data_IF_751862725086
#
_entry.id   IF_751862725086
#
_cell.length_a   1.000
_cell.length_b   1.000
_cell.length_c   1.000
_cell.angle_alpha   90.00
_cell.angle_beta   90.00
_cell.angle_gamma   90.00
#
_symmetry.space_group_name_H-M   'P 1'
#
loop_
_entity.id
_entity.type
_entity.pdbx_description
1 polymer ?
#
# COMPACT_ATOMS: atom_id res chain seq x y z
N UNK A 1 10.80 19.99 -1.99
CA UNK A 1 9.05 19.45 -2.72
C UNK A 1 8.24 19.53 -2.11
N UNK A 2 6.94 19.65 -2.66
CA UNK A 2 5.51 20.09 -2.15
C UNK A 2 4.64 18.98 -2.33
N UNK A 3 4.40 18.05 -1.00
CA UNK A 3 3.53 16.38 -1.10
C UNK A 3 2.07 17.55 -2.21
N UNK A 4 1.95 16.72 -2.78
CA UNK A 4 -0.09 17.16 -3.96
C UNK A 4 -0.29 15.45 -3.65
N UNK A 5 0.03 14.33 -2.77
CA UNK A 5 -0.08 13.27 -2.58
C UNK A 5 -1.83 13.36 -2.23
N UNK A 6 -2.54 14.00 -1.34
CA UNK A 6 -3.57 14.14 -0.93
C UNK A 6 -4.74 14.63 -2.00
N UNK A 7 -4.19 15.47 -2.82
CA UNK A 7 -5.26 16.07 -4.10
C UNK A 7 -5.69 14.97 -5.04
N UNK A 8 -4.14 14.62 -5.56
CA UNK A 8 -4.58 13.50 -6.27
C UNK A 8 -4.93 12.18 -6.01
N UNK A 9 -4.82 11.81 -4.42
CA UNK A 9 -5.07 10.78 -4.07
C UNK A 9 -6.66 10.53 -4.02
N UNK A 10 -7.20 11.88 -3.86
CA UNK A 10 -8.76 11.90 -3.24
C UNK A 10 -9.31 12.30 -4.63
N UNK A 11 -8.60 12.25 -6.06
CA UNK A 11 -9.22 12.47 -7.45
C UNK A 11 -9.14 11.17 -7.53
N UNK A 12 -8.21 10.37 -7.76
CA UNK A 12 -8.24 8.89 -8.79
C UNK A 12 -8.08 7.76 -7.48
N UNK A 13 -7.78 7.85 -6.56
CA UNK A 13 -7.59 6.55 -5.58
C UNK A 13 -9.06 5.36 -5.76
N UNK A 14 -9.33 4.05 -5.53
CA UNK A 14 -10.24 3.81 -5.73
C UNK A 14 -10.50 3.64 -7.19
N UNK A 15 -10.65 4.64 -7.74
CA UNK A 15 -10.79 4.34 -9.38
C UNK A 15 -9.90 3.39 -10.18
N UNK A 16 -10.93 2.63 -11.24
CA UNK A 16 -9.68 2.09 -12.30
C UNK A 16 -9.28 3.11 -13.63
N UNK A 17 -9.65 3.94 -13.46
CA UNK A 17 -9.22 5.25 -14.11
C UNK A 17 -9.39 6.60 -13.84
N UNK A 18 -8.44 7.75 -14.11
CA UNK A 18 -8.26 8.71 -13.44
C UNK A 18 -7.80 9.46 -14.34
N UNK A 19 -8.01 10.67 -14.79
CA UNK A 19 -7.23 11.90 -15.66
C UNK A 19 -7.11 12.89 -14.64
N UNK A 20 -5.56 12.98 -14.16
CA UNK A 20 -4.84 14.54 -13.59
C UNK A 20 -4.63 15.57 -14.49
N UNK A 21 -5.75 16.38 -13.72
CA UNK A 21 -5.09 17.58 -14.60
C UNK A 21 -4.13 17.71 -13.08
N UNK A 22 -2.57 18.74 -14.20
CA UNK A 22 -1.60 19.05 -13.57
C UNK A 22 -1.20 20.22 -13.94
N UNK A 23 -0.49 20.98 -12.81
CA UNK A 23 0.19 21.89 -12.81
C UNK A 23 1.41 22.86 -12.35
N UNK A 24 2.07 23.22 -12.85
CA UNK A 24 3.41 24.03 -12.22
C UNK A 24 2.76 24.35 -10.95
N UNK A 25 3.53 23.99 -9.84
CA UNK A 25 3.52 24.88 -8.49
C UNK A 25 4.11 25.22 -7.83
N UNK A 26 4.44 26.30 -7.40
CA UNK A 26 5.45 27.62 -6.67
C UNK A 26 5.93 26.43 -5.67
N UNK A 27 7.17 26.26 -5.29
CA UNK A 27 7.96 25.42 -4.74
C UNK A 27 8.24 26.59 -3.91
N UNK A 28 7.96 26.30 -2.47
CA UNK A 28 8.19 27.26 -1.37
C UNK A 28 10.29 26.75 -1.19
N UNK A 29 10.24 25.59 -0.84
CA UNK A 29 11.78 24.91 -1.16
C UNK A 29 12.33 25.05 -1.55
N UNK A 30 12.19 25.81 -2.64
CA UNK A 30 12.61 26.46 -3.64
C UNK A 30 12.90 27.65 -4.79
N UNK A 31 12.87 28.49 -3.62
CA UNK A 31 13.03 30.45 -3.84
C UNK A 31 12.17 30.53 -4.28
N UNK A 32 10.92 30.00 -4.34
CA UNK A 32 9.46 30.23 -4.94
C UNK A 32 9.53 29.79 -6.40
N UNK A 33 10.23 29.26 -6.68
CA UNK A 33 10.20 29.02 -8.15
C UNK A 33 9.31 27.87 -8.63
N UNK A 34 8.78 27.84 -9.37
CA UNK A 34 7.36 27.14 -9.97
C UNK A 34 8.64 25.48 -10.34
N UNK A 35 8.09 24.26 -10.03
CA UNK A 35 7.96 22.85 -10.31
C UNK A 35 8.47 23.01 -11.79
N UNK A 36 9.27 21.70 -12.25
CA UNK A 36 9.69 21.58 -12.96
C UNK A 36 9.12 20.26 -13.88
N UNK A 37 8.74 19.45 -12.46
CA UNK A 37 7.51 18.17 -13.03
C UNK A 37 6.94 17.78 -11.68
N UNK A 38 5.76 16.78 -12.19
CA UNK A 38 5.02 16.26 -10.89
C UNK A 38 5.60 14.62 -11.21
N UNK A 39 5.95 14.07 -10.22
CA UNK A 39 6.04 12.83 -9.89
C UNK A 39 4.92 11.86 -9.96
N UNK A 40 4.15 10.80 -10.00
CA UNK A 40 3.55 9.78 -8.89
C UNK A 40 3.95 8.73 -9.46
N UNK A 41 3.75 8.25 -8.24
CA UNK A 41 4.05 6.40 -8.24
C UNK A 41 2.46 5.89 -7.87
N UNK A 42 2.36 4.74 -8.40
CA UNK A 42 0.91 4.37 -8.58
C UNK A 42 1.46 2.63 -8.64
N UNK A 43 0.23 2.03 -7.99
CA UNK A 43 0.02 0.92 -8.45
C UNK A 43 -1.15 0.13 -8.73
N UNK A 44 -1.44 -0.72 -9.46
CA UNK A 44 -2.87 -1.20 -9.68
C UNK A 44 -3.23 -2.23 -8.72
N UNK A 45 -3.93 -2.26 -7.68
CA UNK A 45 -4.45 -3.72 -7.01
C UNK A 45 -5.84 -4.02 -7.40
N UNK A 46 -6.09 -5.41 -7.24
CA UNK A 46 -7.85 -5.89 -7.39
C UNK A 46 -8.45 -5.19 -6.62
N UNK A 47 -9.37 -4.71 -7.08
CA UNK A 47 -10.45 -4.53 -6.08
C UNK A 47 -11.48 -5.37 -5.47
N UNK A 48 -12.03 -6.43 -6.57
CA UNK A 48 -12.84 -7.13 -6.28
C UNK A 48 -12.67 -8.40 -7.19
N UNK A 49 -11.96 -9.52 -7.10
CA UNK A 49 -11.66 -10.67 -8.19
C UNK A 49 -12.58 -12.08 -7.06
N UNK A 50 -13.26 -12.76 -7.45
CA UNK A 50 -13.38 -14.00 -7.13
C UNK A 50 -12.66 -15.08 -7.18
N UNK A 51 -11.23 -15.08 -8.17
CA UNK A 51 -10.19 -15.95 -7.55
C UNK A 51 -9.02 -15.58 -6.35
N UNK A 52 -9.41 -14.69 -6.18
CA UNK A 52 -8.44 -13.88 -4.79
C UNK A 52 -9.55 -14.38 -3.31
N UNK A 53 -9.16 -15.22 -2.60
CA UNK A 53 -9.43 -15.73 -0.89
C UNK A 53 -9.62 -14.53 -0.45
N UNK A 54 -10.90 -14.67 0.37
CA UNK A 54 -11.61 -13.12 1.51
C UNK A 54 -11.05 -13.86 2.84
N UNK A 55 -10.45 -13.19 3.71
CA UNK A 55 -10.34 -13.75 4.99
C UNK A 55 -11.14 -13.07 6.01
N UNK A 56 -11.55 -13.68 7.03
CA UNK A 56 -12.44 -12.43 7.97
C UNK A 56 -11.04 -12.13 9.01
N UNK A 57 -11.04 -11.18 9.78
CA UNK A 57 -10.06 -10.60 10.89
C UNK A 57 -10.52 -11.58 11.53
N UNK A 58 -12.34 -11.56 11.85
CA UNK A 58 -12.44 -12.30 12.95
C UNK A 58 -12.38 -13.84 13.43
N UNK A 59 -12.03 -14.33 12.29
CA UNK A 59 -12.19 -15.66 12.10
C UNK A 59 -10.31 -16.70 12.83
N UNK A 60 -10.12 -16.58 13.79
CA UNK A 60 -8.94 -17.19 14.44
C UNK A 60 -8.44 -18.48 13.51
N UNK A 61 -9.44 -18.99 13.19
CA UNK A 61 -9.07 -20.30 12.29
C UNK A 61 -8.59 -20.30 10.26
N UNK A 62 -8.91 -18.75 10.16
CA UNK A 62 -8.73 -18.21 8.85
C UNK A 62 -7.63 -17.72 8.27
N UNK A 63 -6.10 -18.30 8.80
CA UNK A 63 -4.90 -17.92 8.29
C UNK A 63 -4.79 -18.39 6.51
N UNK A 64 -3.76 -17.48 6.46
CA UNK A 64 -3.26 -17.90 4.66
C UNK A 64 -2.64 -19.38 4.89
N UNK A 65 -3.07 -20.58 3.78
CA UNK A 65 -2.23 -20.95 3.53
C UNK A 65 -0.67 -20.77 3.44
N UNK A 66 0.55 -22.17 3.35
CA UNK A 66 1.95 -21.08 3.03
C UNK A 66 1.96 -20.67 1.32
N UNK A 67 0.96 -21.01 0.12
CA UNK A 67 1.27 -20.72 -0.82
C UNK A 67 0.38 -19.76 -1.12
N UNK A 68 -0.21 -18.91 0.13
CA UNK A 68 -0.97 -17.42 -0.53
C UNK A 68 -0.46 -16.97 -0.89
N UNK A 69 -0.20 -16.23 -2.21
CA UNK A 69 1.02 -15.15 -2.64
C UNK A 69 0.16 -14.09 -2.25
N UNK A 70 -1.38 -13.77 -1.99
CA UNK A 70 -1.78 -12.54 -2.10
C UNK A 70 -3.52 -12.59 -1.60
N UNK A 71 -4.38 -11.76 -1.00
CA UNK A 71 -5.65 -11.89 -0.30
C UNK A 71 -6.21 -10.54 0.09
N UNK A 72 -7.87 -11.10 0.44
CA UNK A 72 -8.07 -9.61 0.78
C UNK A 72 -8.42 -10.27 2.58
N UNK A 73 -8.35 -8.90 3.64
CA UNK A 73 -8.72 -9.19 4.86
C UNK A 73 -9.93 -8.29 5.09
N UNK A 74 -11.12 -8.95 5.11
CA UNK A 74 -12.30 -8.06 5.66
C UNK A 74 -12.50 -8.10 7.43
N UNK A 75 -13.59 -7.08 7.61
CA UNK A 75 -14.38 -7.23 9.06
C UNK A 75 -14.99 -8.13 8.63
N UNK A 76 -15.95 -8.81 9.88
CA UNK A 76 -16.79 -9.60 9.44
C UNK A 76 -18.06 -9.15 9.11
N UNK A 77 -19.18 -9.95 7.95
CA UNK A 77 -19.90 -9.17 7.37
C UNK A 77 -19.80 -7.75 6.70
N UNK A 78 -18.23 -7.62 6.27
CA UNK A 78 -18.90 -6.04 5.97
C UNK A 78 -18.94 -6.33 4.66
N UNK A 79 -20.15 -5.35 4.17
CA UNK A 79 -19.73 -3.74 4.81
C UNK A 79 -20.78 -3.53 6.08
N UNK A 80 -21.49 -4.42 6.64
CA UNK A 80 -22.48 -4.48 7.42
C UNK A 80 -21.71 -5.01 8.94
N UNK A 81 -20.30 -4.52 8.89
CA UNK A 81 -19.71 -4.97 10.22
C UNK A 81 -20.67 -4.84 11.48
N UNK A 82 -20.52 -5.97 12.20
CA UNK A 82 -20.96 -5.80 13.86
C UNK A 82 -20.02 -4.67 14.89
N UNK A 83 -21.11 -4.33 15.36
CA UNK A 83 -20.60 -3.44 16.54
C UNK A 83 -20.40 -4.65 17.62
N UNK A 84 -19.26 -4.08 18.78
CA UNK A 84 -18.83 -4.34 20.27
C UNK A 84 -18.26 -5.91 19.30
N UNK A 85 -17.32 -6.03 18.75
CA UNK A 85 -16.07 -7.03 18.74
C UNK A 85 -15.10 -6.34 18.94
N UNK A 86 -13.85 -7.21 19.55
CA UNK A 86 -12.32 -6.68 19.44
C UNK A 86 -11.98 -8.60 18.97
N UNK A 87 -11.44 -8.12 17.84
CA UNK A 87 -10.58 -9.11 16.81
C UNK A 87 -9.42 -8.91 16.77
N UNK A 88 -8.45 -9.84 16.34
CA UNK A 88 -7.15 -9.90 15.92
C UNK A 88 -6.84 -11.07 14.59
N UNK A 89 -6.16 -10.43 13.75
CA UNK A 89 -5.77 -11.21 12.91
C UNK A 89 -4.27 -11.24 12.42
N UNK A 90 -3.33 -12.36 12.40
CA UNK A 90 -1.76 -12.24 12.07
C UNK A 90 -1.58 -12.74 11.18
N UNK A 91 -1.10 -11.96 10.24
CA UNK A 91 -0.75 -11.99 8.58
C UNK A 91 0.53 -12.13 9.08
N UNK A 92 1.27 -13.67 8.22
CA UNK A 92 2.66 -14.40 8.19
C UNK A 92 2.84 -14.60 7.04
N UNK A 93 4.00 -14.33 6.69
CA UNK A 93 5.05 -14.89 5.96
C UNK A 93 5.75 -16.36 6.07
N UNK A 94 5.70 -16.95 5.43
CA UNK A 94 6.66 -18.28 5.50
C UNK A 94 8.07 -18.43 4.93
N UNK A 95 7.84 -17.76 3.88
CA UNK A 95 9.21 -18.00 3.11
C UNK A 95 10.03 -16.57 3.24
N UNK A 96 11.66 -17.02 3.14
CA UNK A 96 12.43 -16.09 3.89
C UNK A 96 12.72 -15.29 2.80
N UNK A 97 13.23 -13.68 2.89
CA UNK A 97 12.76 -13.11 1.51
C UNK A 97 11.64 -12.83 0.77
N UNK A 98 10.37 -12.49 1.30
CA UNK A 98 9.06 -12.32 1.21
C UNK A 98 8.91 -10.79 1.83
N UNK A 99 8.36 -10.15 2.07
CA UNK A 99 7.69 -8.31 2.46
C UNK A 99 6.02 -8.76 2.62
N UNK A 100 5.76 -8.21 3.24
CA UNK A 100 3.95 -7.93 3.14
C UNK A 100 3.70 -6.59 2.92
N UNK A 101 3.26 -6.30 1.71
CA UNK A 101 2.48 -5.18 1.59
C UNK A 101 1.01 -5.09 1.90
N UNK A 102 0.41 -4.14 2.38
CA UNK A 102 -0.51 -4.30 2.98
C UNK A 102 -1.58 -2.67 2.66
N UNK A 103 -2.51 -2.79 1.80
CA UNK A 103 -3.55 -1.85 1.10
C UNK A 103 -4.77 -1.50 2.23
N UNK A 104 -5.41 -0.44 2.06
CA UNK A 104 -6.54 -0.17 3.10
C UNK A 104 -7.45 0.16 1.24
N UNK A 105 -8.57 -0.77 0.95
CA UNK A 105 -9.35 -0.63 0.02
C UNK A 105 -10.35 0.32 0.72
N UNK A 106 -11.34 0.06 1.72
CA UNK A 106 -12.10 0.92 2.27
C UNK A 106 -12.27 0.50 3.88
N UNK A 107 -12.27 1.57 4.62
CA UNK A 107 -12.56 1.70 5.97
C UNK A 107 -13.23 2.98 6.37
N UNK A 108 -14.23 2.26 7.24
CA UNK A 108 -15.57 3.78 7.63
C UNK A 108 -15.70 3.02 8.89
N UNK A 109 -15.01 3.26 9.61
CA UNK A 109 -15.34 3.66 11.42
C UNK A 109 -15.85 4.85 11.86
N UNK A 110 -15.65 4.56 13.13
CA UNK A 110 -16.25 5.96 14.28
C UNK A 110 -14.86 6.95 13.87
N UNK A 111 -15.25 8.03 13.51
CA UNK A 111 -13.95 9.45 13.36
C UNK A 111 -13.98 9.28 15.05
N UNK A 112 -12.91 9.66 15.23
CA UNK A 112 -12.60 10.75 16.78
C UNK A 112 -13.74 11.80 16.73
N UNK A 113 -14.02 12.33 18.01
CA UNK A 113 -15.28 13.57 18.28
C UNK A 113 -14.44 14.85 17.84
N UNK A 114 -13.18 15.30 17.56
CA UNK A 114 -12.23 15.71 17.29
C UNK A 114 -11.39 15.95 16.47
N UNK A 115 -10.93 16.92 15.97
CA UNK A 115 -10.21 17.04 14.88
C UNK A 115 -8.44 16.52 15.81
N UNK A 116 -7.70 15.83 15.79
CA UNK A 116 -6.29 15.58 16.23
C UNK A 116 -6.60 14.77 17.84
N UNK A 117 -7.57 14.15 17.68
CA UNK A 117 -8.03 13.49 19.34
C UNK A 117 -7.77 12.01 18.73
N UNK A 118 -7.20 10.97 19.73
CA UNK A 118 -7.04 9.73 19.47
C UNK A 118 -7.92 9.02 19.04
N UNK A 119 -8.32 7.67 18.52
CA UNK A 119 -9.33 6.70 18.71
C UNK A 119 -9.61 6.39 19.69
N UNK A 120 -11.11 6.78 20.20
CA UNK A 120 -11.75 6.66 21.44
C UNK A 120 -12.64 5.32 21.33
N UNK A 121 -13.61 4.92 20.08
CA UNK A 121 -14.69 4.30 20.26
C UNK A 121 -14.31 3.15 19.23
N UNK A 122 -13.90 3.19 17.90
CA UNK A 122 -14.01 1.90 16.74
C UNK A 122 -12.14 2.39 16.75
N UNK A 123 -11.64 1.38 16.97
CA UNK A 123 -9.86 1.48 16.63
C UNK A 123 -9.30 0.49 15.53
N UNK A 124 -8.63 0.74 14.64
CA UNK A 124 -7.75 -0.23 13.25
C UNK A 124 -6.83 0.00 13.79
N UNK A 125 -5.99 -1.11 14.59
CA UNK A 125 -4.66 -0.86 15.04
C UNK A 125 -3.86 -2.19 14.02
N UNK A 126 -2.74 -1.46 13.34
CA UNK A 126 -1.62 -2.60 12.47
C UNK A 126 -0.40 -1.98 13.59
N UNK A 127 0.16 -3.84 13.76
CA UNK A 127 1.24 -3.72 14.32
C UNK A 127 2.53 -4.35 14.01
N UNK A 128 3.52 -3.80 13.88
CA UNK A 128 4.66 -4.27 12.67
C UNK A 128 6.07 -4.27 13.33
N UNK A 129 6.80 -4.89 14.17
CA UNK A 129 8.58 -4.38 14.40
C UNK A 129 8.77 -3.34 14.98
N UNK A 130 7.67 -3.05 16.22
CA UNK A 130 7.46 -1.99 17.11
C UNK A 130 7.20 -0.66 16.65
N UNK A 131 6.70 -0.92 15.66
CA UNK A 131 5.43 0.37 14.89
C UNK A 131 4.29 -0.18 15.24
N UNK A 132 3.40 0.77 16.17
CA UNK A 132 2.18 0.13 15.90
C UNK A 132 1.34 1.50 15.88
N UNK A 133 0.82 1.64 14.51
CA UNK A 133 -0.27 2.29 13.83
C UNK A 133 -1.84 2.03 14.74
N UNK A 134 -2.11 3.08 15.21
CA UNK A 134 -3.90 3.83 14.80
C UNK A 134 -4.78 4.53 14.36
N UNK A 135 -5.41 4.12 13.68
CA UNK A 135 -6.35 4.49 12.96
C UNK A 135 -7.84 4.48 12.76
N UNK A 136 -9.01 5.41 12.79
CA UNK A 136 -10.29 5.42 12.54
C UNK A 136 -10.56 6.59 11.74
N UNK A 137 -12.02 6.56 11.90
CA UNK A 137 -12.85 7.44 10.82
C UNK A 137 -12.63 6.53 9.25
N UNK A 138 -12.41 7.48 8.17
CA UNK A 138 -12.59 7.24 6.83
C UNK A 138 -11.46 7.17 6.17
N UNK A 139 -11.14 6.31 5.59
CA UNK A 139 -9.92 6.13 4.61
C UNK A 139 -10.26 5.20 3.68
N UNK A 140 -9.78 5.19 2.39
CA UNK A 140 -10.37 4.56 0.95
C UNK A 140 -8.90 4.79 0.26
N UNK A 141 -8.58 3.38 -0.34
CA UNK A 141 -7.93 2.96 -1.46
C UNK A 141 -6.23 3.53 -1.16
N UNK A 142 -5.64 3.60 0.30
CA UNK A 142 -4.40 3.65 1.09
C UNK A 142 -3.79 2.57 1.01
N UNK A 143 -2.09 3.08 0.57
CA UNK A 143 -0.98 2.09 0.78
C UNK A 143 -0.75 2.07 2.30
N UNK A 144 -1.01 0.83 3.23
CA UNK A 144 -0.79 1.08 4.39
C UNK A 144 0.63 0.89 4.99
N UNK A 145 1.07 0.04 4.88
CA UNK A 145 2.78 -0.40 5.10
C UNK A 145 3.03 -1.61 4.05
N UNK A 146 4.23 -1.44 3.84
CA UNK A 146 5.54 -2.45 3.58
C UNK A 146 6.36 -2.91 4.30
N UNK A 147 6.51 -4.36 5.07
CA UNK A 147 7.14 -4.93 6.51
C UNK A 147 8.41 -5.62 5.66
N UNK A 148 9.90 -5.71 5.96
CA UNK A 148 10.30 -6.90 5.38
C UNK A 148 10.22 -7.94 6.58
N UNK A 149 9.90 -7.74 8.05
CA UNK A 149 9.38 -8.88 8.79
C UNK A 149 8.59 -9.70 7.99
N UNK A 150 8.88 -11.26 9.06
CA UNK A 150 8.25 -12.27 8.79
C UNK A 150 6.06 -11.81 9.44
N UNK A 151 5.74 -11.02 10.34
CA UNK A 151 4.43 -10.93 10.44
C UNK A 151 3.54 -9.67 11.09
N UNK A 152 2.56 -9.11 10.64
CA UNK A 152 1.96 -8.24 10.64
C UNK A 152 0.37 -8.41 11.60
N UNK A 153 0.53 -7.56 12.95
CA UNK A 153 -0.92 -7.98 13.52
C UNK A 153 -2.05 -6.67 13.28
N UNK A 154 -2.52 -7.43 12.65
CA UNK A 154 -4.00 -6.48 12.57
C UNK A 154 -4.99 -6.88 13.90
N UNK A 155 -5.41 -5.44 14.01
CA UNK A 155 -6.39 -5.82 15.45
C UNK A 155 -7.70 -4.78 14.62
N UNK A 156 -8.92 -4.74 14.95
CA UNK A 156 -9.91 -4.36 14.75
C UNK A 156 -10.74 -4.28 16.00
N UNK A 157 -11.07 -3.33 16.76
CA UNK A 157 -11.97 -2.85 17.96
C UNK A 157 -13.14 -2.26 17.54
N UNK A 158 -14.59 -2.29 17.46
CA UNK A 158 -15.74 -1.40 17.69
C UNK A 158 -16.33 -1.63 18.72
N UNK A 159 -17.12 -0.66 19.74
CA UNK A 159 -17.91 -0.06 20.41
C UNK A 159 -19.29 -1.03 20.23
N UNK A 160 -20.02 -0.98 21.10
CA UNK A 160 -21.00 -1.29 21.03
C UNK A 160 -22.37 0.02 20.50
N UNK A 161 -21.99 0.71 19.98
CA UNK A 161 -22.46 1.87 19.62
C UNK A 161 -21.86 2.57 18.05
N UNK A 162 -20.83 1.34 18.04
CA UNK A 162 -20.04 1.63 16.11
C UNK A 162 -20.75 1.91 15.43
N UNK A 163 -20.43 2.96 14.09
CA UNK A 163 -21.14 3.27 12.79
C UNK A 163 -20.18 2.60 11.74
N UNK A 164 -20.50 2.73 10.61
CA UNK A 164 -19.73 2.89 9.69
C UNK A 164 -19.84 1.67 9.20
N UNK A 165 -19.21 0.83 7.66
CA UNK A 165 -19.02 -0.52 7.29
C UNK A 165 -18.02 -1.47 7.75
N UNK A 166 -17.07 -1.15 8.28
CA UNK A 166 -15.70 -1.71 9.24
C UNK A 166 -14.52 -1.52 7.93
N UNK A 167 -14.03 -2.71 7.51
CA UNK A 167 -12.43 -2.50 7.15
C UNK A 167 -12.44 -3.71 5.90
N UNK A 168 -11.69 -3.38 4.75
CA UNK A 168 -11.41 -4.56 3.43
C UNK A 168 -10.25 -3.87 3.02
N UNK A 169 -9.13 -4.93 3.28
CA UNK A 169 -7.85 -4.59 3.08
C UNK A 169 -7.37 -5.23 2.01
N UNK A 170 -6.43 -5.60 1.30
CA UNK A 170 -5.52 -6.23 0.37
C UNK A 170 -4.26 -6.40 0.60
N UNK A 171 -3.61 -7.49 0.61
CA UNK A 171 -2.14 -7.78 0.74
C UNK A 171 -1.77 -8.89 -0.11
N UNK A 172 -0.33 -8.48 -0.17
CA UNK A 172 0.61 -9.18 -1.23
C UNK A 172 1.68 -9.58 -0.32
N UNK A 173 2.14 -10.73 -0.87
CA UNK A 173 3.54 -10.98 -0.70
C UNK A 173 4.56 -10.76 -1.58
N UNK A 174 5.81 -10.45 -1.60
CA UNK A 174 6.52 -10.05 -2.60
C UNK A 174 7.99 -10.78 -2.44
N UNK A 175 8.40 -11.18 -3.38
CA UNK A 175 9.78 -11.35 -3.43
C UNK A 175 11.04 -9.93 -2.96
N UNK A 176 11.76 -10.42 -2.14
CA UNK A 176 12.88 -9.23 -2.00
C UNK A 176 13.93 -10.33 -2.84
N UNK A 177 15.31 -9.18 -2.72
CA UNK A 177 16.56 -9.55 -3.21
C UNK A 177 17.05 -10.50 -1.85
N UNK A 178 18.13 -11.51 -1.94
CA UNK A 178 18.54 -11.40 -0.75
C UNK A 178 19.41 -10.92 -0.24
N UNK A 179 20.19 -9.67 -1.12
CA UNK A 179 20.83 -8.90 -0.55
C UNK A 179 20.52 -7.50 -0.01
N UNK A 180 19.02 -7.26 -0.15
CA UNK A 180 18.03 -6.44 0.86
C UNK A 180 18.27 -6.52 2.00
N UNK A 181 18.67 -6.44 3.07
CA UNK A 181 19.15 -6.94 4.40
C UNK A 181 18.10 -6.67 5.15
N UNK A 182 16.62 -6.86 5.73
CA UNK A 182 16.21 -6.37 7.03
C UNK A 182 17.15 -5.46 7.99
N UNK A 183 16.86 -4.48 8.58
CA UNK A 183 17.40 -4.25 9.84
C UNK A 183 17.21 -5.05 10.85
N UNK A 184 17.27 -6.26 10.83
CA UNK A 184 16.72 -7.25 11.85
C UNK A 184 17.85 -7.13 12.91
N UNK A 185 17.16 -6.87 14.32
CA UNK A 185 17.43 -7.26 15.80
C UNK A 185 18.34 -8.24 16.09
N UNK A 186 19.38 -8.08 15.74
CA UNK A 186 20.25 -9.63 15.91
C UNK A 186 20.01 -10.13 16.93
N UNK A 187 18.89 -11.41 16.96
CA UNK A 187 18.71 -12.45 18.03
C UNK A 187 19.44 -13.53 17.84
N UNK A 188 20.49 -13.56 18.51
CA UNK A 188 21.83 -14.38 18.42
C UNK A 188 21.04 -15.79 18.57
N UNK A 189 20.34 -16.65 17.44
CA UNK A 189 19.98 -18.10 17.69
C UNK A 189 21.51 -18.71 17.11
N UNK A 190 22.81 -18.98 17.64
CA UNK A 190 23.63 -19.96 17.22
C UNK A 190 22.37 -21.78 16.68
N UNK A 191 23.04 -21.75 15.42
CA UNK A 191 23.41 -23.45 15.45
C UNK A 191 23.39 -23.39 13.93
N UNK A 192 24.76 -24.44 13.76
CA UNK A 192 25.22 -25.29 12.82
C UNK A 192 24.65 -25.21 11.15
N UNK A 193 25.32 -24.77 10.71
CA UNK A 193 25.97 -25.56 9.44
C UNK A 193 25.12 -26.80 8.81
N UNK A 194 24.67 -26.80 7.63
CA UNK A 194 24.19 -27.36 6.85
C UNK A 194 24.82 -27.98 5.14
N UNK A 195 24.82 -29.48 5.17
CA UNK A 195 25.52 -30.13 4.26
C UNK A 195 24.82 -30.21 2.73
N UNK A 196 25.37 -29.93 1.48
CA UNK A 196 24.64 -29.79 0.58
C UNK A 196 24.19 -30.98 0.05
N UNK A 197 22.56 -31.08 -0.35
CA UNK A 197 21.43 -31.87 -1.62
C UNK A 197 22.13 -31.77 -2.76
N UNK A 198 23.07 -32.69 -3.52
CA UNK A 198 23.17 -32.93 -4.84
C UNK A 198 21.84 -33.63 -5.20
N UNK A 199 20.94 -32.78 -6.15
CA UNK A 199 19.92 -33.77 -6.88
C UNK A 199 18.66 -32.16 -8.01
N UNK A 200 19.35 -32.50 -9.23
CA UNK A 200 18.77 -31.57 -10.21
C UNK A 200 17.56 -32.55 -10.55
N UNK A 201 16.14 -32.10 -9.86
CA UNK A 201 15.11 -32.69 -10.72
C UNK A 201 14.36 -31.67 -10.78
N UNK A 202 13.99 -31.72 -12.37
CA UNK A 202 13.29 -30.78 -13.20
C UNK A 202 11.68 -31.09 -13.09
N UNK A 203 11.42 -30.21 -12.57
CA UNK A 203 10.06 -30.14 -11.72
C UNK A 203 9.17 -29.28 -13.17
N UNK A 204 8.46 -29.59 -13.33
CA UNK A 204 7.56 -28.90 -14.93
C UNK A 204 7.16 -27.02 -14.16
N UNK A 205 7.50 -26.69 -15.08
CA UNK A 205 6.84 -24.82 -14.90
C UNK A 205 5.60 -24.83 -14.14
N UNK A 206 4.63 -24.11 -13.24
CA UNK A 206 3.78 -24.01 -12.98
C UNK A 206 3.02 -22.89 -13.61
N UNK A 207 1.91 -23.48 -14.21
CA UNK A 207 0.56 -22.39 -14.70
C UNK A 207 1.01 -21.04 -14.13
N UNK A 208 1.18 -19.84 -15.34
CA UNK A 208 1.08 -18.67 -14.99
C UNK A 208 0.80 -18.00 -13.19
N UNK A 209 1.84 -17.72 -12.87
CA UNK A 209 1.27 -17.50 -11.45
C UNK A 209 1.32 -16.23 -11.80
N UNK A 210 0.19 -15.54 -11.33
CA UNK A 210 -0.39 -14.29 -11.55
C UNK A 210 0.49 -13.60 -10.73
N UNK A 211 1.88 -12.46 -11.32
CA UNK A 211 3.00 -11.70 -10.52
C UNK A 211 2.17 -10.90 -9.43
N UNK A 212 2.73 -10.26 -8.97
CA UNK A 212 2.67 -8.94 -7.62
C UNK A 212 2.06 -8.02 -8.10
N UNK A 213 1.30 -7.50 -7.55
CA UNK A 213 0.72 -5.90 -8.36
C UNK A 213 1.47 -4.97 -8.67
N UNK A 214 1.67 -4.84 -10.24
CA UNK A 214 2.50 -3.91 -10.95
C UNK A 214 2.93 -2.38 -10.25
N UNK A 215 3.84 -2.09 -9.96
CA UNK A 215 4.32 -0.77 -9.52
C UNK A 215 4.75 0.41 -10.75
N UNK A 216 3.85 1.27 -10.88
CA UNK A 216 3.97 2.14 -12.28
C UNK A 216 4.61 3.66 -11.71
N UNK A 217 5.44 3.81 -11.81
CA UNK A 217 5.99 5.41 -12.06
C UNK A 217 5.74 6.63 -13.02
N UNK A 218 5.39 7.38 -13.16
CA UNK A 218 5.08 8.90 -13.96
C UNK A 218 6.06 9.93 -13.50
N UNK A 219 6.46 10.77 -14.83
CA UNK A 219 6.68 11.89 -13.97
C UNK A 219 6.73 12.66 -15.77
N UNK A 220 5.97 13.82 -14.96
CA UNK A 220 5.15 14.71 -16.15
C UNK A 220 5.68 16.02 -15.81
N UNK A 221 6.55 16.53 -17.10
CA UNK A 221 6.91 17.22 -17.28
C UNK A 221 6.48 18.71 -17.69
N UNK A 222 7.04 19.89 -17.26
CA UNK A 222 6.33 21.00 -17.71
C UNK A 222 7.25 21.65 -18.51
N UNK A 223 6.82 22.02 -19.90
CA UNK A 223 7.82 22.39 -20.60
C UNK A 223 7.77 24.27 -20.42
N UNK A 224 8.99 24.77 -20.58
CA UNK A 224 9.24 26.19 -20.04
C UNK A 224 8.51 26.87 -20.58
N UNK A 225 7.95 26.73 -21.93
CA UNK A 225 7.76 27.89 -22.95
C UNK A 225 6.41 28.29 -22.85
N UNK A 226 5.59 27.53 -23.26
CA UNK A 226 3.98 27.62 -22.81
C UNK A 226 2.30 27.01 -22.45
N UNK A 227 2.73 26.06 -21.55
CA UNK A 227 1.36 25.23 -21.15
C UNK A 227 1.82 24.70 -20.08
N UNK A 228 1.70 25.46 -18.59
CA UNK A 228 1.34 25.62 -17.30
C UNK A 228 0.57 24.09 -17.22
N UNK A 229 0.22 23.67 -17.96
CA UNK A 229 -1.05 22.91 -18.23
C UNK A 229 -1.06 21.51 -18.80
N UNK A 230 -0.92 20.49 -17.87
CA UNK A 230 -1.21 18.96 -18.57
C UNK A 230 -2.11 18.04 -18.13
N UNK A 231 -2.71 17.08 -18.98
CA UNK A 231 -3.17 16.22 -18.75
C UNK A 231 -2.42 14.82 -18.29
N UNK A 232 -2.93 13.53 -18.15
CA UNK A 232 -2.52 12.75 -17.61
C UNK A 232 -3.38 11.83 -17.39
N UNK A 233 -3.89 10.49 -18.31
CA UNK A 233 -4.69 9.36 -18.19
C UNK A 233 -3.73 8.31 -17.32
N UNK A 234 -4.44 7.66 -16.04
CA UNK A 234 -3.75 6.56 -15.51
C UNK A 234 -4.99 6.08 -15.50
N UNK A 235 -5.04 4.29 -16.13
CA UNK A 235 -5.63 3.16 -16.06
C UNK A 235 -5.09 2.14 -15.52
N UNK A 236 -6.11 1.41 -15.06
CA UNK A 236 -5.52 -0.09 -14.37
C UNK A 236 -6.47 -0.96 -15.41
N UNK A 237 -6.14 -1.93 -14.94
CA UNK A 237 -6.96 -3.28 -16.27
C UNK A 237 -8.26 -4.18 -15.39
N UNK A 238 -9.44 -4.37 -16.25
CA UNK A 238 -10.46 -4.04 -15.41
C UNK A 238 -10.58 -5.25 -13.71
N UNK A 239 -11.47 -4.66 -13.20
CA UNK A 239 -11.43 -5.14 -11.54
C UNK A 239 -9.92 -5.02 -10.62
N UNK A 240 -9.34 -3.91 -11.47
CA UNK A 240 -7.54 -3.12 -10.54
C UNK A 240 -8.39 -1.69 -10.32
N UNK A 241 -8.07 -1.07 -9.08
CA UNK A 241 -7.86 -0.02 -8.66
C UNK A 241 -6.80 0.85 -8.69
N UNK A 242 -6.79 1.81 -8.72
CA UNK A 242 -5.85 2.81 -8.61
C UNK A 242 -5.28 2.90 -7.60
N UNK A 243 -3.82 3.02 -6.82
CA UNK A 243 -3.42 3.19 -5.27
C UNK A 243 -2.57 4.00 -5.96
N UNK A 244 -2.28 5.61 -5.07
CA UNK A 244 -1.21 6.85 -5.11
C UNK A 244 -0.31 5.86 -4.03
N UNK A 245 1.19 5.89 -4.35
CA UNK A 245 1.96 5.59 -3.28
C UNK A 245 2.85 6.89 -2.95
N UNK A 246 2.97 7.63 -3.82
CA UNK A 246 3.15 8.88 -3.67
C UNK A 246 2.93 9.92 -4.41
N UNK A 247 2.79 11.11 -4.46
CA UNK A 247 2.81 12.41 -5.37
C UNK A 247 3.22 13.30 -4.58
N UNK A 248 4.26 14.16 -5.46
CA UNK A 248 5.29 15.18 -5.48
C UNK A 248 5.83 16.20 -6.65
N UNK A 249 5.30 17.21 -6.25
CA UNK A 249 6.46 18.37 -7.32
C UNK A 249 7.77 18.37 -6.95
N UNK A 250 8.43 18.27 -7.87
CA UNK A 250 10.11 18.94 -7.65
C UNK A 250 10.67 19.62 -9.08
N UNK A 251 12.07 19.94 -8.78
CA UNK A 251 13.09 20.54 -10.09
C UNK A 251 14.30 20.20 -10.09
N UNK A 252 14.54 19.88 -10.96
CA UNK A 252 15.65 19.00 -10.86
C UNK A 252 17.14 19.74 -10.29
N UNK A 253 18.34 18.91 -9.96
CA UNK A 253 19.55 18.91 -8.95
C UNK A 253 19.85 19.84 -8.32
N UNK A 254 19.14 21.20 -8.28
CA UNK A 254 19.07 21.62 -6.96
C UNK A 254 17.61 22.40 -6.81
N UNK A 255 16.87 21.25 -6.33
CA UNK A 255 15.92 21.80 -6.14
C UNK A 255 14.69 20.49 -6.07
N UNK A 256 15.32 19.29 -5.75
CA UNK A 256 15.78 18.32 -6.52
C UNK A 256 15.12 16.85 -6.66
N UNK A 257 14.82 15.77 -7.23
CA UNK A 257 14.15 14.45 -7.46
C UNK A 257 14.84 13.97 -8.66
N UNK A 258 15.78 13.30 -9.20
CA UNK A 258 15.82 12.78 -10.01
C UNK A 258 16.11 11.38 -10.34
N UNK A 259 15.49 10.86 -11.60
CA UNK A 259 16.42 9.63 -12.37
C UNK A 259 16.54 10.06 -13.14
N UNK A 260 17.32 10.99 -13.75
CA UNK A 260 17.45 11.99 -14.76
C UNK A 260 16.40 12.84 -14.96
N UNK A 261 16.62 13.79 -14.33
CA UNK A 261 15.29 14.93 -14.91
C UNK A 261 14.69 15.64 -15.75
N UNK A 262 13.96 14.75 -16.12
CA UNK A 262 13.07 15.78 -17.59
C UNK A 262 14.45 15.14 -18.72
N UNK A 263 14.10 14.21 -18.98
CA UNK A 263 14.97 13.58 -20.16
C UNK A 263 14.24 13.56 -21.55
N UNK A 264 13.89 14.29 -22.25
CA UNK A 264 14.09 14.53 -23.58
C UNK A 264 12.37 14.38 -23.97
N UNK A 265 11.32 14.76 -24.45
CA UNK A 265 11.98 15.38 -25.86
C UNK A 265 11.59 16.81 -26.08
N UNK A 266 12.14 17.40 -26.58
CA UNK A 266 11.98 18.73 -27.01
C UNK A 266 10.62 19.08 -27.66
#
# INVERSE_FOLDING_TARGET
FQSDSSTIQNSCAGKPSCTVFHFAKTLATCENRPSAYLHIGYTCIPNDMPSITTYNLCDNGSLPPMNTSRGFITSPNFPTTPSNIDCAFNLQTLKPYEDIYLYILDMDLNSPNLIGQSCTKDRFIVSSDNNVMEMCGRSYTDFLLSTCHSSVLLQLIRTSDARGRGVKLYFEFRGRSPQDICSEIITTISTLQPTPPTGLTTIPKPSESIGPSPHYVTTLCFPDTSSLFGTNNFQCQTNYILVILRAFYGRGSRCDYSPGDCTSEA
#
